data_IF_406263685626
#
_entry.id   IF_406263685626
#
_cell.length_a   1.000
_cell.length_b   1.000
_cell.length_c   1.000
_cell.angle_alpha   90.00
_cell.angle_beta   90.00
_cell.angle_gamma   90.00
#
_symmetry.space_group_name_H-M   'P 1'
#
loop_
_entity.id
_entity.type
_entity.pdbx_description
1 polymer ?
#
# COMPACT_ATOMS: atom_id res chain seq x y z
N UNK A 1 6.12 25.38 -37.10
CA UNK A 1 5.00 25.21 -36.88
C UNK A 1 5.03 26.38 -35.67
N UNK A 2 4.37 27.46 -35.44
CA UNK A 2 4.48 28.50 -34.85
C UNK A 2 3.54 28.58 -34.03
N UNK A 3 3.33 28.60 -32.45
CA UNK A 3 1.75 28.66 -31.45
C UNK A 3 1.85 30.29 -31.33
N UNK A 4 0.57 30.73 -32.02
CA UNK A 4 0.06 32.44 -31.71
C UNK A 4 -0.72 32.13 -30.43
N UNK A 5 -0.47 33.15 -29.53
CA UNK A 5 -0.76 33.57 -28.50
C UNK A 5 -1.73 34.90 -28.40
N UNK A 6 -3.11 34.26 -28.02
CA UNK A 6 -4.26 35.50 -28.21
C UNK A 6 -4.69 35.65 -27.05
N UNK A 7 -4.34 37.24 -26.50
CA UNK A 7 -4.64 37.58 -25.36
C UNK A 7 -6.53 37.91 -25.55
N UNK A 8 -7.07 37.94 -24.35
CA UNK A 8 -8.30 38.81 -24.53
C UNK A 8 -8.28 39.12 -22.92
N UNK A 9 -8.28 40.31 -22.37
CA UNK A 9 -8.85 40.89 -21.47
C UNK A 9 -10.80 41.64 -21.24
N UNK A 10 -11.15 41.47 -19.91
CA UNK A 10 -12.34 42.34 -19.42
C UNK A 10 -13.19 41.87 -19.18
N UNK A 11 -13.73 41.83 -17.57
CA UNK A 11 -15.10 42.64 -16.80
C UNK A 11 -14.69 42.34 -15.56
N UNK A 12 -14.38 42.93 -14.68
CA UNK A 12 -15.20 43.99 -13.80
C UNK A 12 -16.06 43.25 -13.09
N UNK A 13 -15.72 43.88 -11.54
CA UNK A 13 -16.32 44.05 -10.27
C UNK A 13 -17.38 43.23 -9.85
N UNK A 14 -17.04 42.79 -8.66
CA UNK A 14 -18.18 43.14 -7.89
C UNK A 14 -17.57 42.65 -6.59
N UNK A 15 -16.85 43.37 -5.30
CA UNK A 15 -16.65 43.22 -3.92
C UNK A 15 -17.89 43.98 -3.21
N UNK A 16 -18.11 42.79 -2.01
CA UNK A 16 -19.07 43.40 -0.83
C UNK A 16 -17.68 43.81 0.22
N UNK A 17 -17.73 45.12 0.91
CA UNK A 17 -17.19 44.88 2.05
C UNK A 17 -17.94 44.39 3.33
N UNK A 18 -17.30 43.86 4.35
CA UNK A 18 -17.60 43.40 5.72
C UNK A 18 -16.72 44.38 6.64
N UNK A 19 -17.87 44.96 7.32
CA UNK A 19 -17.32 45.79 8.70
C UNK A 19 -16.46 45.63 9.81
N UNK A 20 -15.71 45.98 10.12
CA UNK A 20 -15.02 45.75 11.08
C UNK A 20 -15.77 46.75 12.58
N UNK A 21 -15.99 46.04 13.19
CA UNK A 21 -16.17 46.44 14.39
C UNK A 21 -15.42 46.27 15.61
N UNK A 22 -14.86 47.43 16.18
CA UNK A 22 -14.21 47.61 17.36
C UNK A 22 -15.05 47.80 18.51
N UNK A 23 -14.14 47.49 19.46
CA UNK A 23 -14.27 47.79 21.00
C UNK A 23 -15.29 47.35 21.74
N UNK A 24 -14.79 46.71 23.27
CA UNK A 24 -14.91 47.15 24.32
C UNK A 24 -14.08 46.64 25.48
N UNK A 25 -12.79 47.03 25.79
CA UNK A 25 -12.57 47.48 27.42
C UNK A 25 -12.85 47.16 28.26
N UNK A 26 -11.62 46.75 28.98
CA UNK A 26 -11.21 46.45 30.16
C UNK A 26 -12.15 46.86 31.53
N UNK A 27 -11.95 45.81 32.66
CA UNK A 27 -12.12 46.48 34.24
C UNK A 27 -13.05 46.57 34.71
N UNK A 28 -13.22 45.29 35.61
CA UNK A 28 -13.68 45.76 37.37
C UNK A 28 -13.08 45.04 38.18
N UNK A 29 -12.57 45.03 39.38
CA UNK A 29 -12.08 44.13 39.99
C UNK A 29 -12.80 44.35 41.66
N UNK A 30 -12.57 43.58 42.44
CA UNK A 30 -12.54 43.27 44.12
C UNK A 30 -13.44 42.76 44.36
N UNK A 31 -13.59 41.48 44.68
CA UNK A 31 -13.33 41.33 46.44
C UNK A 31 -14.99 41.03 47.45
N UNK A 32 -15.28 40.04 47.35
CA UNK A 32 -15.50 39.57 48.85
C UNK A 32 -14.96 38.33 49.36
N UNK A 33 -14.39 37.84 50.66
CA UNK A 33 -14.30 36.88 51.27
C UNK A 33 -15.43 37.07 52.07
N UNK A 34 -15.36 35.73 51.96
CA UNK A 34 -16.44 34.94 53.33
C UNK A 34 -16.07 33.54 53.43
N UNK A 35 -15.45 32.52 55.03
CA UNK A 35 -15.03 31.39 54.71
C UNK A 35 -16.96 31.21 55.24
N UNK A 36 -16.81 29.71 54.52
CA UNK A 36 -18.29 28.73 55.49
C UNK A 36 -17.20 27.39 55.44
N UNK A 37 -17.11 26.88 56.43
CA UNK A 37 -16.07 25.69 56.87
C UNK A 37 -17.82 24.87 57.44
N UNK A 38 -18.39 23.82 56.33
CA UNK A 38 -19.09 22.71 57.41
C UNK A 38 -19.78 21.71 56.25
N UNK A 39 -19.38 20.41 56.24
CA UNK A 39 -19.99 19.07 56.17
C UNK A 39 -19.66 18.18 54.73
N UNK A 40 -18.51 17.51 55.32
CA UNK A 40 -18.50 16.25 54.61
C UNK A 40 -20.06 15.65 54.09
N UNK A 41 -20.20 15.35 53.14
CA UNK A 41 -21.37 14.45 52.38
C UNK A 41 -20.57 13.87 51.26
N UNK A 42 -19.98 12.62 51.41
CA UNK A 42 -19.37 11.94 50.11
C UNK A 42 -20.40 11.56 49.05
N UNK A 43 -20.48 12.66 48.13
CA UNK A 43 -21.02 12.17 46.60
C UNK A 43 -19.77 11.30 45.53
N UNK A 44 -19.98 9.94 46.07
CA UNK A 44 -18.89 8.77 44.93
C UNK A 44 -19.18 9.51 43.59
N UNK A 45 -19.15 10.68 43.13
CA UNK A 45 -19.03 10.78 41.63
C UNK A 45 -18.15 9.50 40.80
N UNK A 46 -18.79 8.80 40.55
CA UNK A 46 -18.72 7.46 39.59
C UNK A 46 -18.39 7.83 38.46
N UNK A 47 -16.93 8.41 38.54
CA UNK A 47 -16.92 9.00 36.87
C UNK A 47 -16.83 7.82 36.05
N UNK A 48 -17.72 7.64 35.34
CA UNK A 48 -17.65 6.50 34.15
C UNK A 48 -16.49 7.04 33.08
N UNK A 49 -15.56 6.62 33.14
CA UNK A 49 -14.42 6.93 32.27
C UNK A 49 -15.12 6.27 31.11
N UNK A 50 -15.66 7.35 30.53
CA UNK A 50 -16.45 6.89 28.83
C UNK A 50 -14.42 6.90 28.88
N UNK A 51 -13.73 5.83 28.24
CA UNK A 51 -12.94 6.19 27.31
C UNK A 51 -13.49 5.46 25.70
N UNK A 52 -13.21 7.74 25.66
CA UNK A 52 -13.50 7.45 24.22
C UNK A 52 -12.14 6.22 23.39
N UNK A 53 -12.89 4.77 23.19
CA UNK A 53 -12.21 4.20 22.41
C UNK A 53 -12.13 5.15 21.03
N UNK A 54 -10.54 5.91 20.81
CA UNK A 54 -10.69 6.13 19.34
C UNK A 54 -10.89 5.02 18.60
N UNK A 55 -11.68 4.70 17.64
CA UNK A 55 -11.27 3.93 16.51
C UNK A 55 -10.20 4.73 15.93
N UNK A 56 -9.22 4.24 15.83
CA UNK A 56 -8.29 4.72 14.63
C UNK A 56 -8.89 3.87 13.67
N UNK A 57 -9.40 4.47 12.72
CA UNK A 57 -9.38 3.74 11.67
C UNK A 57 -7.98 3.38 11.23
N UNK A 58 -7.44 2.06 11.71
CA UNK A 58 -6.45 1.66 10.79
C UNK A 58 -6.35 1.46 9.23
N UNK A 59 -5.49 2.21 8.88
CA UNK A 59 -5.36 1.86 7.70
C UNK A 59 -5.85 0.45 6.93
N UNK A 60 -6.21 0.17 5.91
CA UNK A 60 -6.21 -1.16 5.62
C UNK A 60 -5.14 -0.54 4.07
N UNK A 61 -4.07 -1.39 3.91
CA UNK A 61 -2.86 -2.21 2.93
C UNK A 61 -3.45 -2.76 1.93
N UNK A 62 -3.78 -2.06 0.60
CA UNK A 62 -3.99 -3.21 -0.39
C UNK A 62 -2.75 -3.75 -1.09
N UNK A 63 -2.58 -5.35 -1.30
CA UNK A 63 -1.56 -5.54 -1.52
C UNK A 63 -1.97 -6.49 -2.93
N UNK A 64 -1.31 -6.38 -4.11
CA UNK A 64 -1.60 -6.93 -5.32
C UNK A 64 -0.56 -7.81 -5.18
N UNK A 65 -1.27 -9.21 -5.92
CA UNK A 65 -0.16 -10.30 -6.04
C UNK A 65 -0.44 -10.85 -7.31
N UNK A 66 0.67 -10.45 -7.81
CA UNK A 66 0.99 -10.65 -9.70
C UNK A 66 2.21 -12.14 -9.78
N UNK A 67 1.99 -12.34 -10.52
CA UNK A 67 2.94 -13.58 -11.14
C UNK A 67 2.39 -15.35 -11.17
N UNK A 68 3.63 -16.29 -11.22
CA UNK A 68 3.55 -17.50 -11.09
C UNK A 68 2.30 -17.93 -10.61
N UNK A 69 1.40 -19.14 -11.12
CA UNK A 69 0.11 -19.41 -10.30
C UNK A 69 0.05 -21.02 -10.22
N UNK A 70 1.14 -21.51 -10.53
CA UNK A 70 1.32 -23.41 -10.15
C UNK A 70 2.05 -23.48 -9.20
N UNK A 71 2.52 -22.49 -7.53
CA UNK A 71 2.65 -23.02 -6.68
C UNK A 71 1.75 -22.47 -5.41
N UNK A 72 1.81 -22.53 -4.25
CA UNK A 72 1.42 -22.39 -3.08
C UNK A 72 1.36 -20.74 -2.32
N UNK A 73 2.27 -20.07 -3.30
CA UNK A 73 3.00 -18.75 -2.31
C UNK A 73 1.97 -17.55 -2.32
N UNK A 74 0.66 -17.84 -2.84
CA UNK A 74 -0.39 -16.71 -2.19
C UNK A 74 -1.05 -17.21 -1.30
N UNK A 75 -1.15 -18.79 -0.90
CA UNK A 75 -1.81 -19.03 0.28
C UNK A 75 -0.69 -18.79 1.43
N UNK A 76 0.24 -18.92 0.86
CA UNK A 76 1.52 -18.65 2.63
C UNK A 76 1.60 -17.36 2.65
N UNK A 77 1.31 -16.44 1.77
CA UNK A 77 1.62 -14.73 2.20
C UNK A 77 -0.03 -14.71 2.62
N UNK A 78 -1.50 -15.32 2.40
CA UNK A 78 -2.48 -14.98 2.69
C UNK A 78 -2.64 -15.73 4.41
N UNK A 79 -2.17 -16.54 4.40
CA UNK A 79 -1.93 -17.12 6.15
C UNK A 79 -1.21 -16.38 6.72
N UNK A 80 -0.04 -16.17 6.32
CA UNK A 80 1.15 -14.85 7.09
C UNK A 80 0.48 -13.74 7.40
N UNK A 81 0.03 -13.13 7.02
CA UNK A 81 -1.16 -11.69 7.15
C UNK A 81 -2.00 -11.87 8.05
N UNK A 82 -3.06 -13.05 8.04
CA UNK A 82 -3.61 -13.44 8.99
C UNK A 82 -3.08 -14.10 10.17
N UNK A 83 -1.96 -14.38 10.27
CA UNK A 83 -1.30 -14.64 11.37
C UNK A 83 -0.93 -14.00 12.06
N UNK A 84 -0.26 -13.02 11.78
CA UNK A 84 -0.14 -11.54 12.08
C UNK A 84 -1.04 -10.77 12.09
N UNK A 85 -1.72 -10.77 11.86
CA UNK A 85 -3.45 -9.85 11.40
C UNK A 85 -2.95 -8.35 11.81
N UNK A 86 -2.42 -8.43 10.09
CA UNK A 86 -1.48 -7.44 9.54
C UNK A 86 -2.96 -6.74 8.58
N UNK A 87 -3.47 -5.36 8.72
CA UNK A 87 -4.34 -4.95 8.33
C UNK A 87 -4.08 -4.38 7.10
N UNK A 88 -4.23 -6.14 5.82
CA UNK A 88 -3.97 -6.25 4.71
C UNK A 88 -5.06 -6.45 3.60
N UNK A 89 -5.38 -6.10 2.97
CA UNK A 89 -6.77 -6.51 1.45
C UNK A 89 -5.42 -6.63 0.57
N UNK A 90 -5.34 -8.62 0.03
CA UNK A 90 -4.87 -8.77 -0.27
C UNK A 90 -5.24 -9.17 -2.39
N UNK A 91 -5.23 -8.54 -3.24
CA UNK A 91 -5.78 -9.16 -4.05
C UNK A 91 -4.79 -9.44 -5.18
N UNK A 92 -5.59 -10.30 -6.81
CA UNK A 92 -4.40 -11.14 -7.78
C UNK A 92 -5.47 -11.15 -9.04
N UNK A 93 -4.37 -11.14 -9.72
CA UNK A 93 -5.37 -11.52 -11.25
C UNK A 93 -6.08 -12.87 -11.01
N UNK A 94 -6.78 -13.34 -12.03
CA UNK A 94 -7.72 -14.42 -12.32
C UNK A 94 -6.48 -15.56 -12.23
N UNK A 95 -6.48 -16.26 -11.38
CA UNK A 95 -5.98 -17.46 -11.40
C UNK A 95 -6.18 -18.70 -11.50
N UNK A 96 -7.34 -18.65 -12.42
CA UNK A 96 -8.10 -19.87 -12.86
C UNK A 96 -7.29 -19.61 -14.35
N UNK A 97 -6.45 -20.68 -15.03
CA UNK A 97 -5.91 -20.60 -16.04
C UNK A 97 -6.71 -21.05 -17.68
N UNK A 98 -7.98 -21.63 -17.49
CA UNK A 98 -9.13 -21.50 -18.82
C UNK A 98 -10.06 -20.49 -18.34
N UNK A 99 -10.30 -19.98 -17.12
CA UNK A 99 -11.39 -18.49 -17.14
C UNK A 99 -10.29 -17.44 -18.11
N UNK A 100 -8.93 -17.49 -17.96
CA UNK A 100 -8.56 -16.30 -18.19
C UNK A 100 -7.97 -16.15 -19.75
N UNK A 101 -8.22 -17.33 -20.56
CA UNK A 101 -7.84 -17.32 -21.90
C UNK A 101 -9.13 -17.41 -22.69
N UNK A 102 -10.17 -17.92 -21.62
CA UNK A 102 -12.08 -18.02 -22.48
C UNK A 102 -12.48 -16.79 -22.35
N UNK A 103 -12.36 -15.82 -21.20
CA UNK A 103 -12.91 -14.76 -20.69
C UNK A 103 -13.58 -13.87 -22.20
N UNK A 104 -12.90 -13.93 -22.85
CA UNK A 104 -12.83 -12.93 -24.47
C UNK A 104 -13.77 -13.33 -24.97
N UNK A 105 -13.85 -14.98 -25.01
CA UNK A 105 -14.90 -15.27 -25.97
C UNK A 105 -16.24 -15.73 -25.34
N UNK A 106 -15.95 -16.06 -23.87
CA UNK A 106 -17.16 -16.59 -23.51
C UNK A 106 -18.31 -15.38 -22.91
N UNK A 107 -17.40 -13.90 -22.44
CA UNK A 107 -18.15 -12.99 -22.70
C UNK A 107 -19.07 -11.97 -23.81
N UNK A 108 -18.00 -12.16 -24.79
CA UNK A 108 -17.99 -11.16 -25.68
C UNK A 108 -18.93 -12.19 -27.73
N UNK A 109 -18.49 -13.29 -27.09
CA UNK A 109 -19.28 -14.43 -28.27
C UNK A 109 -17.75 -14.39 -29.14
N UNK A 110 -18.15 -15.69 -29.67
CA UNK A 110 -17.25 -16.37 -31.08
C UNK A 110 -17.72 -16.29 -31.95
N UNK A 111 -17.19 -14.60 -32.64
CA UNK A 111 -17.40 -14.52 -34.17
C UNK A 111 -16.02 -14.97 -34.69
N UNK A 112 -16.32 -15.54 -35.73
CA UNK A 112 -15.31 -15.92 -36.66
C UNK A 112 -14.19 -15.01 -37.29
N UNK A 113 -14.97 -13.54 -37.23
CA UNK A 113 -13.58 -12.64 -37.82
C UNK A 113 -12.91 -12.27 -36.94
N UNK A 114 -13.34 -12.99 -35.29
CA UNK A 114 -11.96 -11.77 -34.20
C UNK A 114 -10.73 -12.87 -34.49
N UNK A 115 -9.99 -12.46 -35.36
CA UNK A 115 -8.53 -12.54 -35.86
C UNK A 115 -7.85 -12.83 -34.99
N UNK A 116 -7.83 -12.73 -33.32
CA UNK A 116 -7.06 -12.34 -32.62
C UNK A 116 -7.56 -13.14 -30.97
N UNK A 117 -7.97 -14.16 -30.62
CA UNK A 117 -8.42 -14.50 -29.40
C UNK A 117 -8.03 -14.20 -28.07
N UNK A 118 -6.51 -14.22 -28.51
CA UNK A 118 -5.56 -14.14 -26.84
C UNK A 118 -5.83 -12.43 -26.51
N UNK A 119 -5.59 -12.08 -27.99
CA UNK A 119 -5.98 -10.12 -27.38
C UNK A 119 -6.69 -9.74 -26.81
N UNK A 120 -8.02 -10.61 -26.90
CA UNK A 120 -9.77 -9.94 -26.38
C UNK A 120 -9.27 -10.63 -24.90
N UNK A 121 -8.91 -12.18 -24.71
CA UNK A 121 -8.82 -11.92 -23.63
C UNK A 121 -7.99 -11.53 -22.51
N UNK A 122 -6.82 -11.24 -22.88
CA UNK A 122 -5.45 -10.37 -22.75
C UNK A 122 -6.21 -8.96 -22.32
N UNK A 123 -6.86 -7.94 -23.20
CA UNK A 123 -7.35 -7.05 -22.88
C UNK A 123 -8.49 -7.03 -21.87
N UNK A 124 -9.28 -7.80 -21.49
CA UNK A 124 -9.93 -7.62 -20.51
C UNK A 124 -9.03 -8.50 -19.23
N UNK A 125 -8.45 -9.12 -19.01
CA UNK A 125 -7.37 -9.45 -18.01
C UNK A 125 -6.81 -7.94 -17.66
N UNK A 126 -6.18 -7.04 -18.83
CA UNK A 126 -5.63 -5.82 -18.76
C UNK A 126 -6.34 -4.81 -17.88
N UNK A 127 -8.02 -4.74 -18.30
CA UNK A 127 -8.85 -4.25 -17.42
C UNK A 127 -8.38 -4.04 -15.60
N UNK A 128 -8.53 -5.58 -15.62
CA UNK A 128 -8.57 -5.78 -13.87
C UNK A 128 -7.69 -5.70 -13.67
N UNK A 129 -6.48 -6.38 -13.98
CA UNK A 129 -5.46 -6.06 -13.89
C UNK A 129 -4.33 -4.76 -14.01
N UNK A 130 -4.75 -4.06 -14.50
CA UNK A 130 -4.45 -2.35 -14.22
C UNK A 130 -5.24 -1.81 -13.63
N UNK A 131 -6.25 -1.80 -13.25
CA UNK A 131 -7.13 -1.54 -12.15
C UNK A 131 -6.55 -1.69 -10.76
N UNK A 132 -6.34 -3.16 -10.17
CA UNK A 132 -5.91 -3.30 -8.86
C UNK A 132 -4.69 -2.86 -8.77
N UNK A 133 -3.51 -3.15 -10.12
CA UNK A 133 -2.16 -2.31 -9.63
C UNK A 133 -2.40 -0.69 -9.02
N UNK A 134 -3.08 0.03 -9.85
CA UNK A 134 -3.54 1.46 -10.09
C UNK A 134 -3.95 1.74 -8.22
N UNK A 135 -4.89 0.63 -7.59
CA UNK A 135 -5.33 0.90 -6.29
C UNK A 135 -4.22 0.22 -5.35
N UNK A 136 -3.31 -0.90 -5.57
CA UNK A 136 -2.83 -1.44 -4.26
C UNK A 136 -1.51 -0.02 -4.04
N UNK A 137 -1.69 -0.38 -2.65
CA UNK A 137 -0.13 0.29 -2.02
C UNK A 137 0.73 -0.17 -2.39
N UNK A 138 1.08 -1.84 -2.13
CA UNK A 138 2.26 -2.70 -2.44
C UNK A 138 1.48 -3.35 -3.45
N UNK A 139 2.57 -3.85 -4.42
CA UNK A 139 2.66 -4.93 -5.38
C UNK A 139 3.48 -6.11 -5.09
N UNK A 140 2.99 -7.05 -5.11
CA UNK A 140 4.06 -8.06 -5.05
C UNK A 140 3.88 -9.14 -6.10
N UNK A 141 5.50 -9.32 -7.22
CA UNK A 141 5.32 -10.03 -8.30
C UNK A 141 6.36 -10.96 -7.91
N UNK A 142 5.65 -12.22 -7.94
CA UNK A 142 6.22 -13.89 -7.86
C UNK A 142 6.91 -14.05 -9.30
N UNK A 143 8.23 -14.42 -9.56
CA UNK A 143 8.66 -15.10 -10.55
C UNK A 143 9.53 -16.32 -10.62
N UNK A 144 8.98 -17.43 -11.34
CA UNK A 144 9.15 -18.77 -11.21
C UNK A 144 10.16 -19.46 -12.09
N UNK A 145 10.88 -20.70 -11.92
CA UNK A 145 11.57 -21.23 -13.03
C UNK A 145 11.29 -21.96 -14.36
N UNK A 146 10.01 -22.31 -14.22
CA UNK A 146 9.65 -23.31 -14.72
C UNK A 146 9.09 -22.15 -16.62
N UNK A 147 8.17 -21.00 -16.36
CA UNK A 147 8.13 -20.94 -17.50
C UNK A 147 8.60 -19.57 -17.52
N UNK A 148 8.33 -18.29 -18.73
CA UNK A 148 8.85 -17.20 -19.34
C UNK A 148 7.40 -16.49 -18.71
N UNK A 149 7.59 -15.93 -17.77
CA UNK A 149 6.42 -14.99 -17.44
C UNK A 149 6.47 -13.47 -17.56
N UNK A 150 5.89 -13.96 -18.77
CA UNK A 150 6.11 -11.96 -19.69
C UNK A 150 5.19 -11.21 -19.06
N UNK A 151 3.86 -11.59 -18.31
CA UNK A 151 2.80 -10.95 -17.84
C UNK A 151 3.05 -10.64 -16.57
N UNK A 152 3.86 -11.10 -15.72
CA UNK A 152 4.52 -10.58 -14.37
C UNK A 152 5.27 -9.53 -14.44
N UNK A 153 6.73 -9.82 -15.89
CA UNK A 153 7.27 -8.59 -15.85
C UNK A 153 6.77 -7.69 -16.55
N UNK A 154 5.51 -7.78 -17.49
CA UNK A 154 4.88 -6.30 -17.79
C UNK A 154 4.38 -5.88 -16.38
N UNK A 155 3.55 -6.52 -15.77
CA UNK A 155 3.25 -6.05 -14.44
C UNK A 155 4.39 -5.02 -13.71
N UNK A 156 5.38 -5.55 -13.23
CA UNK A 156 6.51 -5.21 -12.85
C UNK A 156 6.94 -3.73 -13.67
N UNK A 157 6.80 -3.83 -14.96
CA UNK A 157 7.18 -2.67 -15.67
C UNK A 157 6.44 -1.71 -15.44
N UNK A 158 4.46 -2.00 -15.71
CA UNK A 158 3.53 -0.92 -14.93
C UNK A 158 3.82 -0.43 -13.79
N UNK A 159 3.79 -1.48 -12.65
CA UNK A 159 3.91 -0.90 -11.66
C UNK A 159 5.12 0.01 -10.97
N UNK A 160 5.98 -0.23 -11.55
CA UNK A 160 7.35 1.07 -11.67
C UNK A 160 6.76 2.04 -12.45
N UNK A 161 6.64 2.01 -13.67
CA UNK A 161 6.06 3.10 -13.79
C UNK A 161 4.67 4.22 -13.34
N UNK A 162 4.28 3.62 -12.25
CA UNK A 162 3.26 4.09 -11.80
C UNK A 162 3.95 4.69 -10.37
N UNK A 163 5.30 4.32 -10.22
CA UNK A 163 5.84 4.40 -8.53
C UNK A 163 5.21 3.49 -7.52
N UNK A 164 4.59 2.48 -7.48
CA UNK A 164 3.94 1.71 -6.62
C UNK A 164 5.64 0.85 -5.96
N UNK A 165 4.99 0.96 -4.60
CA UNK A 165 5.92 -0.18 -3.99
C UNK A 165 5.89 -1.33 -4.51
N UNK A 166 7.22 -2.05 -4.44
CA UNK A 166 7.45 -3.01 -5.54
C UNK A 166 8.30 -3.84 -4.48
N UNK A 167 7.76 -5.17 -4.10
CA UNK A 167 8.31 -6.28 -3.63
C UNK A 167 8.56 -7.47 -4.57
N UNK A 168 10.40 -7.77 -5.31
CA UNK A 168 9.47 -9.23 -6.09
C UNK A 168 10.41 -10.41 -5.22
N UNK A 169 9.40 -11.34 -5.71
CA UNK A 169 9.79 -12.55 -4.81
C UNK A 169 10.39 -13.84 -5.83
N UNK A 170 11.19 -14.02 -5.97
CA UNK A 170 12.13 -15.39 -6.79
C UNK A 170 13.32 -16.07 -6.23
N UNK A 171 13.48 -17.76 -6.86
CA UNK A 171 14.47 -17.92 -6.53
C UNK A 171 15.91 -17.42 -7.05
N UNK A 172 16.99 -17.75 -6.12
CA UNK A 172 18.19 -17.31 -6.25
C UNK A 172 18.94 -17.33 -7.64
N UNK A 173 18.75 -18.69 -7.98
CA UNK A 173 18.83 -18.69 -9.54
C UNK A 173 18.61 -18.18 -10.47
N UNK A 174 17.57 -17.56 -10.54
CA UNK A 174 17.04 -16.35 -11.40
C UNK A 174 16.97 -14.88 -11.77
N UNK A 175 17.38 -14.92 -10.39
CA UNK A 175 18.17 -13.41 -9.87
C UNK A 175 18.65 -12.05 -11.30
N UNK A 176 19.77 -13.08 -11.43
CA UNK A 176 20.59 -12.55 -13.16
C UNK A 176 19.91 -12.03 -13.80
N UNK A 177 18.74 -12.74 -14.25
CA UNK A 177 17.75 -12.17 -15.02
C UNK A 177 16.91 -11.70 -15.28
N UNK A 178 16.59 -11.48 -13.55
CA UNK A 178 15.12 -10.04 -13.30
C UNK A 178 16.36 -8.81 -12.91
N UNK A 179 17.56 -8.40 -12.82
CA UNK A 179 18.32 -7.73 -12.19
C UNK A 179 17.75 -6.32 -12.81
N UNK A 180 17.07 -5.90 -13.81
CA UNK A 180 16.36 -4.63 -13.88
C UNK A 180 15.12 -4.19 -13.58
N UNK A 181 14.63 -5.86 -13.16
CA UNK A 181 12.87 -5.57 -12.50
C UNK A 181 13.46 -5.39 -11.12
N UNK A 182 14.67 -6.16 -10.10
CA UNK A 182 15.22 -5.74 -9.22
C UNK A 182 15.61 -4.78 -8.71
N UNK A 183 16.31 -4.10 -9.83
CA UNK A 183 16.53 -2.84 -9.83
C UNK A 183 15.99 -1.98 -9.59
N UNK A 184 14.30 -2.01 -9.94
CA UNK A 184 12.86 -1.20 -9.32
C UNK A 184 12.17 -1.93 -7.98
N UNK A 185 12.59 -2.70 -8.03
CA UNK A 185 12.26 -3.25 -6.65
C UNK A 185 12.89 -2.53 -5.62
N UNK A 186 11.90 -2.54 -3.96
CA UNK A 186 12.22 -1.72 -2.89
C UNK A 186 12.78 -3.30 -2.06
N UNK A 187 12.29 -4.07 -2.56
CA UNK A 187 12.15 -5.33 -1.79
C UNK A 187 12.87 -6.57 -2.74
N UNK A 188 13.58 -7.44 -2.27
CA UNK A 188 13.81 -8.48 -3.30
C UNK A 188 13.61 -9.47 -2.36
N UNK A 189 12.98 -10.83 -1.99
CA UNK A 189 12.63 -12.10 -2.05
C UNK A 189 12.90 -13.15 -2.44
N UNK A 190 13.01 -13.90 -1.68
CA UNK A 190 13.40 -15.71 -2.07
C UNK A 190 12.40 -16.52 -1.42
N UNK A 191 11.87 -15.95 -0.54
CA UNK A 191 11.00 -17.06 0.32
C UNK A 191 9.54 -16.36 0.60
N UNK A 192 8.11 -16.75 0.21
CA UNK A 192 7.17 -15.98 0.54
C UNK A 192 6.94 -15.61 1.94
N UNK A 193 7.36 -15.91 3.11
CA UNK A 193 7.02 -16.18 4.50
C UNK A 193 8.68 -14.87 4.37
N UNK A 194 9.46 -14.04 3.57
CA UNK A 194 10.27 -12.77 3.68
C UNK A 194 9.21 -12.09 3.42
N UNK A 195 8.46 -11.82 2.28
CA UNK A 195 7.11 -11.05 1.97
C UNK A 195 6.31 -10.75 3.18
N UNK A 196 5.96 -11.62 3.75
CA UNK A 196 5.08 -11.57 4.77
C UNK A 196 6.12 -11.03 6.43
N UNK A 197 7.07 -10.95 5.99
CA UNK A 197 8.12 -10.53 7.22
C UNK A 197 8.03 -9.05 6.83
N UNK A 198 8.12 -8.22 5.60
CA UNK A 198 8.49 -6.92 5.12
C UNK A 198 7.28 -6.53 5.24
N UNK A 199 6.32 -6.99 4.92
CA UNK A 199 4.94 -6.20 5.29
C UNK A 199 4.83 -5.90 6.59
N UNK A 200 4.78 -6.70 6.93
CA UNK A 200 4.67 -6.57 8.93
C UNK A 200 5.63 -5.60 9.28
N UNK A 201 6.71 -6.11 8.65
CA UNK A 201 7.85 -4.61 9.44
C UNK A 201 7.12 -3.01 8.44
N UNK A 202 6.65 -2.99 7.29
CA UNK A 202 6.52 -1.99 6.56
C UNK A 202 4.98 -1.27 7.97
N UNK A 203 3.83 -2.17 7.55
CA UNK A 203 3.10 -1.68 7.65
C UNK A 203 2.93 -1.11 9.87
N UNK A 204 3.62 -1.95 10.56
CA UNK A 204 3.90 -2.03 11.97
C UNK A 204 4.94 -2.33 12.96
N UNK A 205 6.33 -1.63 11.58
CA UNK A 205 7.49 -2.08 12.28
C UNK A 205 7.84 -3.03 13.11
N UNK A 206 7.09 -3.95 13.28
CA UNK A 206 7.57 -5.19 14.09
C UNK A 206 8.51 -5.92 13.26
N UNK A 207 9.65 -6.27 13.61
CA UNK A 207 10.93 -7.07 13.36
C UNK A 207 11.07 -8.27 13.69
N UNK A 208 11.31 -9.39 13.03
CA UNK A 208 11.04 -11.17 13.06
C UNK A 208 12.30 -10.91 14.19
N UNK A 209 12.58 -11.97 14.32
CA UNK A 209 14.13 -12.95 14.91
C UNK A 209 14.57 -13.59 13.37
N UNK A 210 16.15 -12.63 13.24
CA UNK A 210 16.78 -13.11 12.21
C UNK A 210 16.32 -14.70 11.52
N UNK A 211 16.53 -14.82 10.75
CA UNK A 211 16.57 -15.79 9.62
C UNK A 211 18.24 -17.08 10.00
N UNK A 212 19.18 -16.21 10.03
CA UNK A 212 20.31 -16.57 9.78
C UNK A 212 20.21 -17.57 11.90
N UNK A 213 19.40 -17.24 12.65
CA UNK A 213 19.57 -17.52 14.04
C UNK A 213 20.71 -16.49 14.40
N UNK A 214 20.97 -17.89 15.23
CA UNK A 214 22.35 -17.53 16.13
C UNK A 214 23.79 -16.55 15.30
N UNK A 215 23.61 -17.01 14.36
CA UNK A 215 24.82 -16.57 13.23
C UNK A 215 24.92 -15.25 12.54
N UNK A 216 23.12 -13.95 13.16
CA UNK A 216 23.17 -13.12 12.63
C UNK A 216 24.38 -12.22 13.51
N UNK A 217 24.49 -11.72 12.50
CA UNK A 217 25.75 -10.04 13.07
C UNK A 217 24.44 -8.75 12.75
N UNK A 218 24.47 -8.65 13.66
CA UNK A 218 23.91 -6.55 13.33
C UNK A 218 24.89 -6.04 12.88
N UNK A 219 24.37 -4.97 12.02
CA UNK A 219 25.05 -3.96 10.74
C UNK A 219 25.98 -3.12 11.93
N UNK A 220 25.85 -3.20 13.08
CA UNK A 220 26.56 -2.25 13.94
C UNK A 220 27.81 -2.92 14.39
N UNK A 221 27.71 -4.04 14.59
CA UNK A 221 28.51 -5.22 14.95
C UNK A 221 29.60 -5.91 13.97
N UNK A 222 29.11 -5.23 12.69
CA UNK A 222 30.07 -5.87 11.34
C UNK A 222 31.37 -4.91 11.07
N UNK A 223 32.22 -5.13 12.17
CA UNK A 223 33.65 -4.50 11.78
C UNK A 223 34.39 -4.95 10.48
N UNK A 224 34.34 -3.81 9.73
CA UNK A 224 35.17 -3.93 8.50
C UNK A 224 33.94 -4.24 7.59
N UNK A 225 34.26 -4.25 6.22
CA UNK A 225 34.16 -4.40 4.63
C UNK A 225 32.41 -4.06 4.60
N UNK A 226 32.29 -2.62 4.81
CA UNK A 226 31.38 -1.57 3.62
C UNK A 226 30.29 -1.12 4.85
N UNK A 227 30.51 -1.17 6.56
CA UNK A 227 29.66 -1.05 7.28
C UNK A 227 30.16 0.63 7.68
N UNK A 228 29.11 1.47 6.79
CA UNK A 228 29.08 3.36 6.76
C UNK A 228 29.49 3.92 8.50
N UNK A 229 28.81 2.80 9.27
CA UNK A 229 29.04 3.43 10.89
C UNK A 229 29.97 3.00 11.63
N UNK A 230 30.88 3.44 12.31
CA UNK A 230 32.27 2.86 12.59
C UNK A 230 31.77 2.68 14.02
#
# INVERSE_FOLDING_TARGET
ISFNIRKSRIFSSLIPKVCVMTGFSLTATRLFSAALKQRSIGLQRSGTNLRFRSISTAKIWKVYLSGEIHSDWREVIAHGVKTHNLPVELSSPNTSHEDSDDCGAIILGMEEERRNWDKIGANMNNVRTKTLIKDADIVVIRFGEKYRQWNAAFDAGYAAALGKSLITLHPPSISHMLKEVNASAQVVCSDPSQVVNSLSYCINGTLPKPSDGDTFIPIANRLGAGNPNP
#
